data_IF_432809398440
#
_entry.id   IF_432809398440
#
_cell.length_a   1.000
_cell.length_b   1.000
_cell.length_c   1.000
_cell.angle_alpha   90.00
_cell.angle_beta   90.00
_cell.angle_gamma   90.00
#
_symmetry.space_group_name_H-M   'P 1'
#
loop_
_entity.id
_entity.type
_entity.pdbx_description
1 polymer ?
#
# COMPACT_ATOMS: atom_id res chain seq x y z
N UNK A 1 7.09 -17.07 25.01
CA UNK A 1 6.37 -17.31 23.54
C UNK A 1 7.27 -17.26 22.59
N UNK A 2 7.41 -18.49 22.06
CA UNK A 2 8.18 -18.47 20.51
C UNK A 2 7.50 -17.90 19.89
N UNK A 3 8.04 -16.86 18.80
CA UNK A 3 7.44 -16.69 17.93
C UNK A 3 6.97 -17.54 16.45
N UNK A 4 5.96 -17.53 15.62
CA UNK A 4 5.46 -18.89 15.16
C UNK A 4 7.39 -18.65 14.10
N UNK A 5 8.01 -20.01 13.99
CA UNK A 5 8.84 -19.73 13.14
C UNK A 5 8.41 -19.47 11.64
N UNK A 6 8.62 -18.64 11.10
CA UNK A 6 8.41 -18.01 10.00
C UNK A 6 9.21 -18.95 8.72
N UNK A 7 8.65 -19.90 7.72
CA UNK A 7 9.03 -20.28 6.83
C UNK A 7 9.98 -19.32 6.11
N UNK A 8 11.38 -18.93 6.23
CA UNK A 8 12.12 -17.52 5.23
C UNK A 8 11.76 -18.12 4.17
N UNK A 9 11.75 -19.10 3.46
CA UNK A 9 11.51 -19.09 2.16
C UNK A 9 10.25 -18.65 1.26
N UNK A 10 9.58 -18.22 2.06
CA UNK A 10 8.49 -17.11 1.74
C UNK A 10 8.64 -15.35 1.47
N UNK A 11 9.72 -15.22 2.21
CA UNK A 11 10.06 -13.78 2.58
C UNK A 11 10.57 -13.25 1.22
N UNK A 12 10.71 -13.67 0.25
CA UNK A 12 10.58 -12.55 -1.13
C UNK A 12 9.21 -12.38 -1.38
N UNK A 13 8.43 -13.31 -1.64
CA UNK A 13 7.28 -13.31 -1.86
C UNK A 13 6.12 -12.38 -1.42
N UNK A 14 6.78 -12.47 0.49
CA UNK A 14 5.69 -11.69 1.32
C UNK A 14 6.46 -10.46 1.17
N UNK A 15 7.41 -9.97 0.95
CA UNK A 15 7.71 -8.54 0.87
C UNK A 15 7.30 -7.75 -0.86
N UNK A 16 7.30 -8.56 -1.44
CA UNK A 16 6.48 -8.31 -2.66
C UNK A 16 5.20 -7.94 -2.88
N UNK A 17 4.57 -8.39 -1.93
CA UNK A 17 3.15 -8.17 -1.78
C UNK A 17 2.79 -7.13 -0.89
N UNK A 18 3.62 -6.76 0.28
CA UNK A 18 3.83 -5.10 0.77
C UNK A 18 4.36 -4.39 0.70
N UNK A 19 4.63 -4.18 -0.82
CA UNK A 19 5.28 -3.11 -1.29
C UNK A 19 4.62 -3.19 -1.86
N UNK A 20 3.73 -4.01 -2.83
CA UNK A 20 2.95 -3.83 -3.86
C UNK A 20 1.62 -3.01 -3.31
N UNK A 21 0.97 -3.47 -2.84
CA UNK A 21 0.19 -2.93 -0.92
C UNK A 21 0.40 -1.70 -1.00
N UNK A 22 1.50 -1.48 -0.06
CA UNK A 22 2.20 -0.34 -0.22
C UNK A 22 1.53 1.01 -1.27
N UNK A 23 2.21 0.59 -2.33
CA UNK A 23 2.43 1.59 -3.58
C UNK A 23 1.18 1.94 -4.07
N UNK A 24 -0.09 0.85 -4.56
CA UNK A 24 -1.41 0.99 -4.69
C UNK A 24 -2.14 1.53 -3.97
N UNK A 25 -2.10 1.25 -2.56
CA UNK A 25 -2.90 2.21 -1.17
C UNK A 25 -2.41 3.82 -1.72
N UNK A 26 -1.03 3.97 -1.52
CA UNK A 26 -0.65 5.66 -2.16
C UNK A 26 -1.05 5.81 -3.12
N UNK A 27 -0.89 5.09 -4.31
CA UNK A 27 -1.99 5.99 -5.58
C UNK A 27 -3.22 6.28 -5.25
N UNK A 28 -4.21 4.90 -4.94
CA UNK A 28 -5.56 5.25 -4.27
C UNK A 28 -5.45 6.26 -3.57
N UNK A 29 -5.10 6.47 -2.45
CA UNK A 29 -4.88 7.52 -1.07
C UNK A 29 -5.58 8.74 -1.82
N UNK A 30 -3.83 9.45 -2.70
CA UNK A 30 -3.73 10.26 -3.67
C UNK A 30 -4.87 10.72 -4.41
N UNK A 31 -5.08 9.91 -5.59
CA UNK A 31 -6.54 9.86 -6.02
C UNK A 31 -7.42 9.85 -5.30
N UNK A 32 -8.08 9.59 -4.34
CA UNK A 32 -9.40 9.75 -3.08
C UNK A 32 -9.58 10.98 -2.62
N UNK A 33 -8.14 11.39 -1.94
CA UNK A 33 -7.97 12.49 -1.28
C UNK A 33 -7.96 14.14 -2.02
N UNK A 34 -7.34 13.66 -3.29
CA UNK A 34 -7.51 15.24 -3.92
C UNK A 34 -7.91 16.46 -3.71
N UNK A 35 -9.31 16.23 -3.99
CA UNK A 35 -9.83 17.82 -3.96
C UNK A 35 -9.79 17.84 -2.06
N UNK A 36 -9.86 17.05 -1.39
CA UNK A 36 -9.56 17.69 0.20
C UNK A 36 -8.58 17.78 0.57
N UNK A 37 -7.39 17.37 -0.04
CA UNK A 37 -6.00 18.49 -0.24
C UNK A 37 -5.69 19.49 -0.60
N UNK A 38 -6.27 19.65 -1.71
CA UNK A 38 -6.11 21.33 -2.68
C UNK A 38 -7.04 21.83 -2.19
N UNK A 39 -8.34 21.68 -1.42
CA UNK A 39 -8.92 22.55 -0.47
C UNK A 39 -8.51 23.07 0.61
N UNK A 40 -7.95 21.88 1.29
CA UNK A 40 -7.45 22.04 2.84
C UNK A 40 -6.16 23.09 2.48
N UNK A 41 -5.32 23.10 1.16
CA UNK A 41 -4.14 23.84 0.77
C UNK A 41 -4.83 25.28 1.24
N UNK A 42 -5.73 25.21 -0.02
CA UNK A 42 -6.25 26.38 -0.27
C UNK A 42 -6.77 27.55 0.57
N UNK A 43 -7.12 26.86 1.46
CA UNK A 43 -7.84 27.85 2.59
C UNK A 43 -6.64 28.13 3.98
N UNK A 44 -6.08 27.12 3.72
CA UNK A 44 -5.35 26.80 5.47
C UNK A 44 -4.11 27.16 4.84
N UNK A 45 -3.45 26.74 3.56
CA UNK A 45 -1.58 26.36 3.45
C UNK A 45 -1.01 25.27 4.16
N UNK A 46 -2.08 24.74 4.69
CA UNK A 46 -1.66 23.38 5.61
C UNK A 46 -0.58 22.02 5.01
N UNK A 47 0.03 22.03 5.32
CA UNK A 47 0.69 20.70 4.21
C UNK A 47 1.04 19.42 5.46
N UNK A 48 0.32 19.64 6.33
CA UNK A 48 0.56 18.20 7.40
C UNK A 48 -1.02 17.08 6.59
N UNK A 49 -1.98 17.73 6.36
CA UNK A 49 -2.52 16.38 5.64
C UNK A 49 -2.37 15.65 4.56
N UNK A 50 -1.57 17.03 3.04
CA UNK A 50 -0.46 15.93 2.48
C UNK A 50 0.40 14.44 3.02
N UNK A 51 1.26 15.36 3.63
CA UNK A 51 2.34 14.93 4.15
C UNK A 51 2.05 13.31 4.63
N UNK A 52 1.07 13.39 5.69
CA UNK A 52 0.57 11.87 6.45
C UNK A 52 0.03 10.84 5.47
N UNK A 53 -0.59 11.62 4.62
CA UNK A 53 -0.94 10.42 3.03
C UNK A 53 0.18 10.01 2.70
N UNK A 54 1.82 10.64 2.77
CA UNK A 54 2.15 10.07 1.96
C UNK A 54 3.74 9.13 2.34
N UNK A 55 3.29 8.66 3.86
CA UNK A 55 3.72 7.24 4.21
C UNK A 55 4.41 6.52 3.59
N UNK A 56 5.97 6.05 3.33
CA UNK A 56 6.45 5.07 2.88
C UNK A 56 6.99 4.17 4.12
N UNK A 57 7.69 3.19 3.52
CA UNK A 57 8.76 2.04 4.98
C UNK A 57 9.80 2.12 3.44
N UNK A 58 9.47 2.26 2.18
CA UNK A 58 11.04 2.19 0.95
C UNK A 58 12.03 2.52 1.86
N UNK A 59 12.21 4.08 2.14
CA UNK A 59 13.65 3.83 2.85
C UNK A 59 14.37 3.56 3.91
N UNK A 60 13.20 2.96 4.44
CA UNK A 60 13.44 1.85 6.08
C UNK A 60 14.04 0.61 5.87
N UNK A 61 14.18 0.17 4.45
CA UNK A 61 14.13 -1.24 4.15
C UNK A 61 15.86 -1.42 4.37
N UNK A 62 16.47 -2.46 4.81
CA UNK A 62 17.91 -2.70 4.43
C UNK A 62 18.10 -3.59 3.42
N UNK A 63 19.67 -2.95 3.30
CA UNK A 63 19.38 -4.00 1.94
C UNK A 63 19.82 -5.05 1.92
N UNK A 64 19.62 -5.84 3.15
CA UNK A 64 19.28 -7.79 3.43
C UNK A 64 17.83 -7.73 2.61
N UNK A 65 16.57 -6.81 3.08
CA UNK A 65 15.54 -6.97 2.57
C UNK A 65 15.43 -6.73 0.74
N UNK A 66 16.13 -5.70 0.77
CA UNK A 66 16.10 -5.01 -1.02
C UNK A 66 16.85 -6.24 -1.42
N UNK A 67 17.74 -6.93 -1.29
CA UNK A 67 18.54 -8.29 -1.76
C UNK A 67 17.49 -9.46 -1.92
N UNK A 68 16.34 -9.66 -1.29
CA UNK A 68 14.63 -10.46 -1.69
C UNK A 68 14.42 -9.95 -2.86
N UNK A 69 14.37 -9.04 -3.61
CA UNK A 69 13.40 -8.79 -4.79
C UNK A 69 13.87 -8.58 -5.72
N UNK A 70 13.83 -9.08 -6.82
CA UNK A 70 14.11 -8.83 -8.35
C UNK A 70 14.51 -7.76 -8.56
N UNK A 71 15.97 -7.56 -9.52
CA UNK A 71 16.58 -6.09 -9.86
C UNK A 71 15.85 -5.19 -10.42
N UNK A 72 14.67 -5.66 -11.86
CA UNK A 72 14.27 -5.13 -12.06
C UNK A 72 12.58 -4.55 -11.71
N UNK A 73 12.70 -5.44 -10.59
CA UNK A 73 11.25 -4.86 -9.74
C UNK A 73 11.72 -3.73 -8.38
N UNK A 74 12.83 -3.60 -8.15
CA UNK A 74 13.82 -2.96 -6.99
C UNK A 74 14.03 -1.40 -8.16
N UNK A 75 14.18 -1.46 -9.42
CA UNK A 75 14.38 -0.11 -10.30
C UNK A 75 13.12 0.17 -10.90
N UNK A 76 12.10 -0.55 -11.17
CA UNK A 76 10.57 0.26 -11.02
C UNK A 76 10.16 0.38 -9.70
N UNK A 77 10.17 -0.13 -8.12
CA UNK A 77 9.79 0.83 -7.06
C UNK A 77 10.78 2.16 -6.96
N UNK A 78 12.60 1.88 -7.42
CA UNK A 78 12.60 3.15 -6.95
C UNK A 78 11.96 4.34 -7.61
N UNK A 79 11.97 4.15 -9.36
CA UNK A 79 11.57 5.09 -9.90
C UNK A 79 10.49 5.84 -9.74
N UNK A 80 8.82 4.92 -8.88
CA UNK A 80 7.86 5.48 -8.11
C UNK A 80 8.32 6.41 -6.90
N UNK A 81 9.13 5.76 -6.05
CA UNK A 81 9.39 6.12 -4.68
C UNK A 81 10.12 7.63 -5.16
N UNK A 82 11.05 7.77 -6.51
CA UNK A 82 11.25 8.57 -6.66
C UNK A 82 10.24 9.84 -6.97
N UNK A 83 9.18 9.81 -8.24
CA UNK A 83 8.58 10.60 -8.42
C UNK A 83 7.59 10.99 -6.96
N UNK A 84 7.32 10.13 -6.22
CA UNK A 84 7.10 10.13 -4.98
C UNK A 84 7.33 11.34 -4.17
N UNK A 85 8.82 11.29 -3.63
CA UNK A 85 9.42 12.10 -3.48
C UNK A 85 9.36 13.95 -4.07
N UNK A 86 9.74 13.71 -5.25
CA UNK A 86 9.64 14.96 -5.92
C UNK A 86 8.67 15.87 -5.62
N UNK A 87 7.20 14.88 -5.55
CA UNK A 87 5.80 15.18 -5.01
C UNK A 87 5.98 15.86 -3.95
N UNK A 88 6.48 14.94 -3.09
CA UNK A 88 6.86 15.28 -1.61
C UNK A 88 7.23 16.49 -1.43
N UNK A 89 8.47 16.82 -1.72
CA UNK A 89 9.06 17.79 -1.89
C UNK A 89 8.50 19.09 -2.36
N UNK A 90 7.94 19.20 -3.25
CA UNK A 90 7.05 20.11 -4.31
C UNK A 90 5.82 20.30 -3.02
N UNK A 91 5.53 20.09 -2.93
CA UNK A 91 4.30 19.89 -1.69
C UNK A 91 4.88 20.88 -0.47
N UNK A 92 5.99 20.46 0.12
CA UNK A 92 6.58 21.07 1.19
C UNK A 92 6.99 22.46 1.12
N UNK A 93 7.29 23.03 0.00
CA UNK A 93 7.49 24.17 -0.16
C UNK A 93 7.24 25.28 -1.09
N UNK A 94 5.92 24.33 -1.50
CA UNK A 94 5.21 25.56 -2.66
C UNK A 94 4.92 26.46 -2.24
N UNK A 95 4.42 27.65 -2.96
CA UNK A 95 3.99 29.25 -2.95
C UNK A 95 2.94 29.15 -3.60
N UNK A 96 2.48 28.12 -4.74
CA UNK A 96 1.95 28.28 -5.77
C UNK A 96 0.54 28.67 -5.70
N UNK A 97 -0.10 29.30 -6.51
CA UNK A 97 -1.43 29.58 -6.04
C UNK A 97 -2.67 28.04 -6.50
N UNK A 98 -3.74 28.01 -6.03
CA UNK A 98 -4.29 26.84 -5.72
C UNK A 98 -4.63 26.46 -7.20
N UNK A 99 -4.80 27.51 -8.25
CA UNK A 99 -4.95 26.74 -9.67
C UNK A 99 -3.72 25.96 -10.50
N UNK A 100 -2.85 26.64 -9.98
CA UNK A 100 -1.42 26.28 -10.64
C UNK A 100 -0.94 24.83 -9.43
N UNK A 101 -1.56 25.00 -8.43
CA UNK A 101 -1.15 23.20 -7.49
C UNK A 101 -1.98 22.41 -8.18
N UNK A 102 -3.20 22.50 -8.35
CA UNK A 102 -4.26 21.53 -9.19
C UNK A 102 -3.94 21.24 -10.23
N UNK A 103 -2.92 21.62 -11.26
CA UNK A 103 -2.53 21.11 -12.56
C UNK A 103 -1.51 20.39 -12.00
N UNK A 104 -0.65 20.93 -10.79
CA UNK A 104 0.58 20.24 -10.47
C UNK A 104 0.73 18.84 -9.71
N UNK A 105 -0.42 18.41 -8.97
CA UNK A 105 -0.87 17.73 -8.88
C UNK A 105 -1.74 17.02 -9.29
N UNK A 106 -2.31 16.92 -10.82
CA UNK A 106 -2.70 16.08 -11.55
C UNK A 106 -1.78 15.94 -12.27
N UNK A 107 -1.00 16.45 -12.55
CA UNK A 107 0.76 15.90 -13.59
C UNK A 107 1.38 15.32 -12.68
N UNK A 108 1.33 15.51 -11.16
CA UNK A 108 2.15 14.67 -10.51
C UNK A 108 1.39 13.11 -10.27
N UNK A 109 0.38 13.29 -9.65
CA UNK A 109 -0.55 11.81 -9.76
C UNK A 109 -0.34 10.87 -10.96
N UNK A 110 -0.72 11.46 -12.32
CA UNK A 110 -0.67 10.58 -13.36
C UNK A 110 0.52 9.79 -13.72
N UNK A 111 2.02 10.58 -13.36
CA UNK A 111 3.22 10.20 -13.27
C UNK A 111 3.04 9.21 -11.71
N UNK A 112 3.05 9.20 -10.73
CA UNK A 112 3.22 8.63 -9.95
C UNK A 112 2.19 7.71 -9.79
N UNK A 113 0.84 7.37 -10.83
CA UNK A 113 0.03 6.37 -10.77
C UNK A 113 0.93 5.34 -12.16
N UNK A 114 1.11 6.19 -13.28
CA UNK A 114 1.80 5.22 -14.68
C UNK A 114 3.16 4.35 -13.52
N UNK A 115 4.32 5.10 -13.03
CA UNK A 115 4.96 4.33 -11.93
C UNK A 115 4.42 3.15 -11.04
N UNK A 116 3.78 3.65 -10.29
CA UNK A 116 3.10 2.50 -9.35
C UNK A 116 2.36 1.10 -10.40
N UNK A 117 1.89 2.04 -11.33
CA UNK A 117 1.16 0.57 -12.11
C UNK A 117 2.43 -0.50 -12.55
N UNK A 118 3.59 -0.06 -12.88
CA UNK A 118 4.58 -0.39 -13.24
C UNK A 118 5.13 -1.57 -12.53
N UNK A 119 5.65 -0.83 -11.32
CA UNK A 119 6.20 -1.25 -10.05
C UNK A 119 5.32 -2.53 -9.36
N UNK A 120 4.02 -2.49 -9.57
CA UNK A 120 3.02 -3.23 -8.81
C UNK A 120 2.81 -4.24 -10.15
N UNK A 121 3.06 -3.98 -11.46
CA UNK A 121 3.33 -5.14 -12.28
C UNK A 121 4.39 -5.62 -12.10
N UNK A 122 6.00 -5.34 -11.86
CA UNK A 122 6.97 -5.84 -11.75
C UNK A 122 7.09 -6.95 -10.05
N UNK A 123 6.32 -6.53 -9.14
CA UNK A 123 6.05 -7.10 -7.75
C UNK A 123 5.01 -8.51 -8.16
N UNK A 124 4.42 -8.75 -9.13
CA UNK A 124 3.51 -9.65 -9.37
C UNK A 124 2.47 -9.23 -9.14
N UNK A 125 2.10 -8.39 -9.34
CA UNK A 125 0.31 -7.69 -9.28
C UNK A 125 0.47 -7.12 -8.02
N UNK A 126 -1.34 -6.35 -7.93
CA UNK A 126 -1.55 -5.91 -6.72
C UNK A 126 -2.29 -6.92 -6.26
N UNK A 127 -2.60 -7.29 -4.73
CA UNK A 127 -2.42 -8.42 -3.93
C UNK A 127 -4.65 -8.19 -4.22
N UNK A 128 -5.56 -8.90 -4.24
CA UNK A 128 -6.76 -8.76 -4.13
C UNK A 128 -7.17 -8.29 -2.61
N UNK A 129 -7.51 -6.92 -2.88
CA UNK A 129 -8.05 -6.47 -1.36
C UNK A 129 -9.41 -7.24 -0.69
N UNK A 130 -9.44 -7.58 0.50
CA UNK A 130 -10.60 -8.74 0.79
C UNK A 130 -11.86 -7.57 1.15
N UNK A 131 -13.06 -8.05 0.38
CA UNK A 131 -14.28 -6.67 0.07
C UNK A 131 -14.97 -7.49 1.37
N UNK A 132 -14.72 -6.31 2.21
CA UNK A 132 -15.66 -6.55 3.53
C UNK A 132 -17.32 -6.13 3.09
N UNK A 133 -18.17 -6.97 3.21
CA UNK A 133 -19.75 -6.17 3.12
C UNK A 133 -19.82 -5.90 4.39
N UNK A 134 -20.70 -4.83 4.76
CA UNK A 134 -21.53 -4.37 6.17
C UNK A 134 -22.32 -4.95 5.51
N UNK A 135 -23.46 -5.81 5.93
CA UNK A 135 -25.04 -5.93 6.03
C UNK A 135 -25.54 -4.96 6.81
N UNK A 136 -26.04 -3.88 6.70
CA UNK A 136 -26.40 -2.85 7.18
C UNK A 136 -27.66 -3.34 8.19
N UNK A 137 -28.16 -4.69 8.49
CA UNK A 137 -28.88 -5.60 8.99
C UNK A 137 -28.77 -6.20 10.95
N UNK A 138 -27.40 -5.62 11.23
CA UNK A 138 -26.59 -5.93 12.77
C UNK A 138 -26.81 -4.55 13.70
N UNK A 139 -27.89 -4.65 14.30
CA UNK A 139 -27.89 -3.50 15.47
C UNK A 139 -26.42 -3.29 16.28
N UNK A 140 -26.50 -2.13 16.46
CA UNK A 140 -24.78 -1.64 16.62
C UNK A 140 -24.47 -1.88 18.12
N UNK A 141 -24.36 -2.84 18.56
CA UNK A 141 -23.46 -3.48 19.87
C UNK A 141 -22.97 -4.81 20.40
N UNK A 142 -22.26 -5.01 19.03
CA UNK A 142 -21.05 -5.74 18.91
C UNK A 142 -20.04 -5.76 18.91
N UNK A 143 -19.56 -4.29 18.69
CA UNK A 143 -18.57 -4.26 18.21
C UNK A 143 -17.21 -3.91 19.07
N UNK A 144 -17.23 -5.15 19.96
CA UNK A 144 -16.01 -5.51 21.10
C UNK A 144 -15.55 -7.13 21.06
N UNK A 145 -16.53 -7.69 20.13
CA UNK A 145 -15.78 -9.35 19.85
C UNK A 145 -15.15 -9.12 18.31
N UNK A 146 -13.90 -9.30 18.83
CA UNK A 146 -13.11 -9.25 17.56
C UNK A 146 -13.39 -11.24 17.56
N UNK A 147 -13.86 -10.71 15.87
CA UNK A 147 -14.34 -12.19 15.26
C UNK A 147 -13.34 -13.54 15.05
N UNK A 148 -14.00 -14.60 15.91
CA UNK A 148 -12.55 -15.72 16.19
C UNK A 148 -12.62 -16.18 15.12
N UNK A 149 -11.65 -16.29 14.56
CA UNK A 149 -10.99 -16.73 12.92
C UNK A 149 -11.39 -18.03 12.68
N UNK A 150 -12.16 -18.64 12.03
CA UNK A 150 -12.38 -20.07 11.99
C UNK A 150 -11.69 -20.01 10.76
N UNK A 151 -10.81 -21.17 10.42
CA UNK A 151 -10.01 -21.66 9.66
C UNK A 151 -10.58 -23.11 8.89
N UNK A 152 -11.30 -22.26 7.73
CA UNK A 152 -11.83 -23.13 6.82
C UNK A 152 -10.75 -24.30 6.28
N UNK A 153 -10.08 -25.38 6.87
CA UNK A 153 -9.91 -26.34 6.14
C UNK A 153 -10.53 -27.21 4.75
N UNK A 154 -10.05 -27.02 3.55
CA UNK A 154 -10.24 -27.36 2.55
C UNK A 154 -10.28 -28.71 2.33
N UNK A 155 -10.55 -29.45 1.63
CA UNK A 155 -11.06 -30.71 1.39
C UNK A 155 -10.06 -31.33 0.36
N UNK A 156 -9.45 -32.22 0.99
CA UNK A 156 -7.81 -33.13 -0.09
C UNK A 156 -7.03 -33.74 0.65
N UNK A 157 -7.10 -35.03 0.98
CA UNK A 157 -6.15 -36.23 0.23
C UNK A 157 -5.63 -37.05 1.51
N UNK A 158 -6.57 -38.22 1.40
CA UNK A 158 -6.03 -38.99 2.89
C UNK A 158 -4.62 -40.00 2.41
N UNK A 159 -4.09 -40.50 3.72
CA UNK A 159 -3.26 -41.54 3.79
C UNK A 159 -4.12 -41.79 5.23
N UNK A 160 -4.02 -43.70 5.92
CA UNK A 160 -3.99 -44.66 5.08
C UNK A 160 -3.59 -45.60 6.13
N UNK A 161 -4.37 -46.70 6.54
CA UNK A 161 -3.58 -48.03 6.80
C UNK A 161 -4.17 -47.99 8.58
N UNK A 162 -4.65 -49.27 8.43
CA UNK A 162 -4.29 -49.99 9.60
C UNK A 162 -3.93 -50.14 11.41
N UNK A 163 -4.82 -50.48 12.12
CA UNK A 163 -4.49 -51.63 13.08
C UNK A 163 -5.24 -52.50 13.87
N UNK A 164 -6.22 -53.58 13.70
CA UNK A 164 -5.52 -54.53 13.95
C UNK A 164 -7.18 -54.90 15.53
#
# INVERSE_FOLDING_TARGET
>A
MIPPAFDESELPERLRRLLALEIDRIVADLGLRRDFLLDTWSRHRDRGPFIDTLFSRWRTLSMVDLALVEAEAVEACEAFYRELEDFQLYMRFTQDMPTTLADRYDSALKHISAYGALAVERLGGAPELPVFRFDEDEDDTSLLAIPRLEVIEGPGGGTGSSEE
#
